data_IF_467182159084
#
_entry.id   IF_467182159084
#
_cell.length_a   1.000
_cell.length_b   1.000
_cell.length_c   1.000
_cell.angle_alpha   90.00
_cell.angle_beta   90.00
_cell.angle_gamma   90.00
#
_symmetry.space_group_name_H-M   'P 1'
#
loop_
_entity.id
_entity.type
_entity.pdbx_description
1 polymer ?
#
# COMPACT_ATOMS: atom_id res chain seq x y z
N UNK A 1 -0.11 23.31 -2.69
CA UNK A 1 -0.06 22.37 -3.53
C UNK A 1 -1.20 21.40 -2.88
N UNK A 2 -2.30 21.46 -4.31
CA UNK A 2 -3.39 20.63 -3.57
C UNK A 2 -3.09 19.13 -3.45
N UNK A 3 -4.13 18.74 -2.31
CA UNK A 3 -3.58 17.50 -2.06
C UNK A 3 -4.14 15.95 -3.09
N UNK A 4 -3.18 15.75 -3.48
CA UNK A 4 -3.41 14.68 -5.20
C UNK A 4 -4.71 13.53 -4.07
N UNK A 5 -5.99 13.52 -5.32
CA UNK A 5 -7.18 13.36 -4.08
C UNK A 5 -6.76 12.11 -4.35
N UNK A 6 -5.94 10.81 -5.08
CA UNK A 6 -6.00 9.48 -4.70
C UNK A 6 -4.92 9.18 -3.70
N UNK A 7 -4.28 10.13 -3.35
CA UNK A 7 -3.76 9.93 -2.03
C UNK A 7 -4.82 10.34 -0.88
N UNK A 8 -5.86 11.35 -1.17
CA UNK A 8 -6.67 11.28 0.14
C UNK A 8 -7.54 10.55 -0.20
N UNK A 9 -8.06 9.84 -1.45
CA UNK A 9 -8.66 8.51 -1.21
C UNK A 9 -8.06 7.41 -0.15
N UNK A 10 -7.25 7.10 -0.57
CA UNK A 10 -6.53 6.26 0.51
C UNK A 10 -6.34 6.65 1.84
N UNK A 11 -6.18 7.48 2.36
CA UNK A 11 -6.49 7.90 3.86
C UNK A 11 -8.09 7.84 4.17
N UNK A 12 -8.74 8.49 3.36
CA UNK A 12 -9.62 8.23 3.97
C UNK A 12 -10.49 6.64 4.02
N UNK A 13 -10.66 5.45 2.91
CA UNK A 13 -10.38 4.67 2.97
C UNK A 13 -9.65 3.71 4.36
N UNK A 14 -8.44 3.88 4.74
CA UNK A 14 -7.71 3.47 5.03
C UNK A 14 -7.97 3.79 6.52
N UNK A 15 -8.35 4.73 6.99
CA UNK A 15 -8.89 4.92 8.53
C UNK A 15 -9.94 4.31 8.71
N UNK A 16 -10.80 3.56 7.96
CA UNK A 16 -11.76 2.64 8.62
C UNK A 16 -11.51 0.78 8.28
N UNK A 17 -10.13 1.16 7.63
CA UNK A 17 -9.89 -0.38 7.35
C UNK A 17 -8.29 -0.56 7.66
N UNK A 18 -8.23 -0.27 9.48
CA UNK A 18 -7.01 -0.11 9.92
C UNK A 18 -5.94 -1.50 9.89
N UNK A 19 -6.53 -2.39 9.71
CA UNK A 19 -5.54 -3.77 10.07
C UNK A 19 -5.31 -4.63 8.96
N UNK A 20 -4.13 -4.82 8.76
CA UNK A 20 -3.69 -5.62 7.55
C UNK A 20 -4.60 -6.81 8.03
N UNK A 21 -4.94 -7.61 7.41
CA UNK A 21 -5.34 -9.26 6.92
C UNK A 21 -4.71 -10.17 6.22
N UNK A 22 -4.23 -9.63 4.68
CA UNK A 22 -2.98 -10.06 4.32
C UNK A 22 -1.96 -9.02 3.05
N UNK A 23 -0.92 -9.60 3.05
CA UNK A 23 0.13 -9.46 1.72
C UNK A 23 0.34 -10.29 0.93
N UNK A 24 0.27 -9.95 -0.38
CA UNK A 24 0.64 -10.56 -1.87
C UNK A 24 1.25 -10.15 -2.59
N UNK A 25 2.25 -10.32 -2.96
CA UNK A 25 3.53 -9.84 -4.36
C UNK A 25 3.33 -11.45 -5.18
N UNK A 26 3.24 -10.68 -6.50
CA UNK A 26 3.58 -11.08 -7.44
C UNK A 26 4.78 -10.45 -8.28
N UNK A 27 5.23 -11.52 -8.75
CA UNK A 27 6.56 -10.56 -10.06
C UNK A 27 5.92 -11.28 -11.45
N UNK A 28 5.57 -10.38 -12.09
CA UNK A 28 5.39 -10.21 -13.30
C UNK A 28 6.71 -10.10 -14.47
N UNK A 29 6.63 -10.91 -15.10
CA UNK A 29 8.19 -11.06 -16.25
C UNK A 29 7.58 -11.15 -17.40
N UNK A 30 7.76 -10.17 -18.09
CA UNK A 30 7.52 -9.63 -19.34
C UNK A 30 9.28 -10.22 -20.18
N UNK A 31 8.79 -9.83 -21.59
CA UNK A 31 9.67 -9.71 -22.46
C UNK A 31 11.27 -8.86 -22.13
N UNK A 32 10.57 -7.82 -21.79
CA UNK A 32 11.30 -6.32 -21.72
C UNK A 32 12.03 -6.07 -20.49
N UNK A 33 10.77 -6.21 -19.49
CA UNK A 33 10.42 -5.55 -17.84
C UNK A 33 10.24 -6.73 -16.77
N UNK A 34 10.62 -6.40 -15.84
CA UNK A 34 10.74 -7.20 -14.63
C UNK A 34 9.46 -5.93 -13.57
N UNK A 35 8.13 -6.79 -13.28
CA UNK A 35 7.81 -5.62 -12.55
C UNK A 35 7.26 -6.49 -11.23
N UNK A 36 6.81 -5.79 -9.81
CA UNK A 36 7.16 -6.32 -9.24
C UNK A 36 5.71 -5.55 -8.44
N UNK A 37 4.38 -6.41 -7.93
CA UNK A 37 3.48 -5.68 -7.56
C UNK A 37 3.22 -6.11 -6.01
N UNK A 38 2.25 -5.30 -5.65
CA UNK A 38 2.06 -5.57 -3.76
C UNK A 38 0.54 -5.25 -3.61
N UNK A 39 -0.36 -6.51 -3.37
CA UNK A 39 -1.23 -6.62 -2.84
C UNK A 39 -1.42 -6.61 -1.58
N UNK A 40 -2.15 -5.39 -0.68
CA UNK A 40 -2.31 -5.33 0.71
C UNK A 40 -3.72 -5.28 0.81
N UNK A 41 -4.41 -5.86 2.01
CA UNK A 41 -5.58 -6.32 2.32
C UNK A 41 -6.24 -5.96 3.97
N UNK A 42 -6.84 -4.95 3.91
CA UNK A 42 -7.39 -4.58 5.10
C UNK A 42 -8.78 -4.65 5.66
N UNK A 43 -8.61 -4.86 7.09
CA UNK A 43 -10.21 -4.86 7.63
C UNK A 43 -9.93 -4.22 8.88
N UNK A 44 -11.55 -4.07 8.80
CA UNK A 44 -11.58 -3.11 10.60
C UNK A 44 -12.22 -4.11 11.94
N UNK A 45 -11.81 -3.69 12.79
CA UNK A 45 -11.82 -4.26 14.10
C UNK A 45 -13.18 -3.85 14.80
N UNK A 46 -13.63 -4.29 15.40
CA UNK A 46 -13.91 -5.92 15.74
C UNK A 46 -14.22 -6.33 14.04
N UNK A 47 -13.55 -7.99 14.01
CA UNK A 47 -14.18 -8.58 12.51
C UNK A 47 -15.19 -9.74 12.44
N UNK A 48 -15.78 -9.18 11.91
CA UNK A 48 -17.06 -10.05 11.39
C UNK A 48 -17.44 -10.99 10.06
N UNK A 49 -17.24 -12.01 9.86
CA UNK A 49 -16.98 -12.77 8.68
C UNK A 49 -18.04 -11.58 7.95
N UNK A 50 -17.95 -11.71 6.47
CA UNK A 50 -18.50 -10.92 5.55
C UNK A 50 -18.30 -9.47 5.59
N UNK A 51 -17.76 -8.71 6.57
CA UNK A 51 -17.39 -7.40 6.48
C UNK A 51 -16.71 -7.28 5.11
N UNK A 52 -16.75 -5.77 4.74
CA UNK A 52 -15.84 -5.12 4.08
C UNK A 52 -14.87 -5.55 4.08
N UNK A 53 -13.93 -5.21 2.73
CA UNK A 53 -12.43 -4.83 3.02
C UNK A 53 -11.86 -3.95 2.25
N UNK A 54 -10.95 -3.22 2.32
CA UNK A 54 -10.03 -2.42 1.53
C UNK A 54 -9.15 -3.12 1.01
N UNK A 55 -8.88 -3.13 -0.55
CA UNK A 55 -7.77 -3.89 -0.73
C UNK A 55 -6.91 -2.42 -1.31
N UNK A 56 -5.72 -1.94 -1.36
CA UNK A 56 -4.81 -1.74 -1.99
C UNK A 56 -3.38 -2.51 -2.99
N UNK A 57 -3.89 -2.36 -4.00
CA UNK A 57 -2.53 -2.42 -5.12
C UNK A 57 -1.47 -1.67 -5.64
N UNK A 58 -0.24 -2.36 -4.58
CA UNK A 58 0.60 -1.30 -5.73
C UNK A 58 1.50 -2.00 -6.78
N UNK A 59 1.65 -1.17 -7.38
CA UNK A 59 2.31 -1.47 -9.03
C UNK A 59 3.71 -1.00 -8.95
N UNK A 60 4.96 -2.09 -9.61
CA UNK A 60 6.03 -1.32 -9.48
C UNK A 60 6.73 -1.21 -8.75
N UNK A 61 6.76 -1.92 -7.29
CA UNK A 61 7.06 -1.83 -6.48
C UNK A 61 8.57 -1.98 -6.56
N UNK A 62 9.53 -1.43 -5.52
CA UNK A 62 11.01 -0.89 -5.80
C UNK A 62 11.43 -0.84 -3.62
N UNK A 63 12.67 -1.50 -3.43
CA UNK A 63 13.03 -1.19 -2.28
C UNK A 63 11.84 -1.87 -0.80
N UNK A 64 11.57 -2.51 -1.19
CA UNK A 64 10.68 -3.33 -0.15
C UNK A 64 12.02 -3.99 0.86
N UNK A 65 11.05 -2.76 2.17
CA UNK A 65 11.54 -3.43 3.49
C UNK A 65 9.90 -3.98 4.26
N UNK A 66 10.24 -4.86 4.47
CA UNK A 66 9.50 -5.79 5.69
C UNK A 66 10.22 -6.63 6.61
N UNK A 67 9.52 -5.99 7.66
CA UNK A 67 9.49 -6.60 9.19
C UNK A 67 8.71 -7.10 9.96
N UNK A 68 9.04 -7.32 10.48
CA UNK A 68 7.74 -8.59 11.93
C UNK A 68 5.92 -7.87 11.28
N UNK A 69 5.54 -8.83 11.13
CA UNK A 69 3.99 -9.05 10.90
C UNK A 69 3.35 -9.60 12.76
N UNK A 70 3.67 -9.95 12.82
CA UNK A 70 3.26 -10.52 14.39
C UNK A 70 2.28 -9.60 15.25
N UNK A 71 1.04 -10.36 15.12
CA UNK A 71 0.23 -9.52 15.98
C UNK A 71 -0.93 -8.71 15.32
N UNK A 72 -1.78 -8.33 15.80
CA UNK A 72 -2.58 -7.83 15.34
C UNK A 72 -2.98 -5.88 15.55
N UNK A 73 -2.07 -5.24 14.87
CA UNK A 73 -1.83 -3.62 14.30
C UNK A 73 -2.65 -2.97 13.72
N UNK A 74 -3.13 -1.85 14.23
CA UNK A 74 -3.84 -0.80 13.57
C UNK A 74 -2.24 -0.04 12.81
N UNK A 75 -2.40 -0.31 11.57
CA UNK A 75 -1.93 0.36 10.56
C UNK A 75 -2.02 2.07 10.28
N UNK A 76 -0.77 3.02 10.11
CA UNK A 76 -0.71 4.08 9.75
C UNK A 76 0.47 4.23 8.34
N UNK A 77 -0.52 4.54 7.25
CA UNK A 77 0.17 4.23 5.81
C UNK A 77 0.90 6.11 6.09
N UNK A 78 1.70 6.64 5.13
CA UNK A 78 2.04 7.92 5.18
C UNK A 78 2.26 7.56 3.25
N UNK A 79 1.71 8.26 2.52
CA UNK A 79 2.03 8.07 1.16
C UNK A 79 2.75 9.94 0.71
N UNK A 80 3.81 9.60 0.00
CA UNK A 80 4.43 10.83 -0.25
C UNK A 80 4.70 11.15 -1.59
N UNK A 81 3.95 11.66 -2.36
CA UNK A 81 4.37 11.72 -4.18
C UNK A 81 5.75 12.83 -4.32
N UNK A 82 6.06 11.45 -5.22
CA UNK A 82 7.53 12.16 -5.54
C UNK A 82 8.35 11.89 -6.69
N UNK A 83 6.65 12.32 -7.32
CA UNK A 83 6.69 12.31 -9.26
C UNK A 83 7.16 13.88 -9.46
N UNK A 84 7.82 14.41 -8.74
CA UNK A 84 8.74 15.69 -9.34
C UNK A 84 10.49 15.48 -8.94
N UNK A 85 10.86 14.62 -8.45
CA UNK A 85 11.86 14.09 -7.90
C UNK A 85 12.34 13.00 -9.38
N UNK A 86 13.70 13.43 -9.43
CA UNK A 86 14.06 12.74 -11.48
C UNK A 86 14.72 11.47 -11.12
N UNK A 87 13.62 10.61 -10.46
CA UNK A 87 13.83 9.08 -10.41
C UNK A 87 12.51 8.55 -11.19
N UNK A 88 13.71 8.11 -12.37
CA UNK A 88 12.86 6.82 -13.31
C UNK A 88 11.55 5.86 -13.08
N UNK A 89 10.09 5.80 -13.26
CA UNK A 89 9.75 4.99 -13.01
C UNK A 89 9.00 4.69 -11.45
N UNK A 90 9.29 5.89 -10.92
CA UNK A 90 9.11 5.67 -8.96
C UNK A 90 8.02 6.71 -9.09
N UNK A 91 6.88 7.30 -8.64
CA UNK A 91 5.98 8.26 -8.12
C UNK A 91 5.71 8.55 -6.85
N UNK A 92 5.46 7.13 -5.77
CA UNK A 92 5.09 7.44 -4.53
C UNK A 92 6.44 6.21 -3.66
N UNK A 93 6.83 7.04 -2.46
CA UNK A 93 7.18 6.16 -1.26
C UNK A 93 5.84 6.23 -0.54
N UNK A 94 6.35 4.89 0.14
CA UNK A 94 5.02 4.34 1.54
C UNK A 94 5.44 4.04 2.30
N UNK A 95 5.47 4.35 3.50
CA UNK A 95 5.72 3.90 5.09
C UNK A 95 4.61 3.66 5.86
N UNK A 96 4.78 2.61 6.52
CA UNK A 96 4.03 2.38 7.89
C UNK A 96 4.96 3.02 9.15
N UNK A 97 4.31 4.00 9.54
CA UNK A 97 4.52 4.91 10.47
C UNK A 97 4.83 4.49 12.02
N UNK A 98 4.07 3.44 12.50
CA UNK A 98 3.73 3.70 13.78
C UNK A 98 4.65 2.05 14.72
N UNK A 99 4.46 1.00 13.38
CA UNK A 99 5.66 -0.05 13.58
C UNK A 99 6.03 -0.83 13.03
N UNK A 100 6.38 0.62 12.07
CA UNK A 100 7.75 0.24 10.94
C UNK A 100 7.47 -1.00 10.56
N UNK A 101 6.42 -1.53 9.97
CA UNK A 101 6.01 -2.82 9.49
C UNK A 101 6.39 -3.50 8.07
N UNK A 102 6.11 -1.59 7.14
CA UNK A 102 6.22 -2.31 5.45
C UNK A 102 7.11 -0.29 5.16
N UNK A 103 7.71 -0.21 4.25
CA UNK A 103 8.27 0.80 3.90
C UNK A 103 8.78 0.35 1.95
N UNK A 104 8.01 0.93 0.80
CA UNK A 104 8.49 0.63 -0.11
C UNK A 104 8.30 2.26 -1.23
N UNK A 105 8.76 2.37 -2.63
CA UNK A 105 8.45 2.77 -3.22
C UNK A 105 7.62 1.97 -4.24
N UNK A 106 6.50 2.25 -5.29
CA UNK A 106 5.83 2.33 -6.10
C UNK A 106 5.82 3.30 -7.56
N UNK A 107 5.31 2.52 -8.64
CA UNK A 107 5.21 3.15 -9.63
C UNK A 107 3.29 3.79 -9.71
N UNK A 108 2.96 3.27 -9.11
CA UNK A 108 1.87 3.85 -9.36
C UNK A 108 1.09 3.26 -7.86
N UNK A 109 -0.82 3.12 -7.51
CA UNK A 109 -1.24 2.33 -6.74
C UNK A 109 -2.77 2.52 -7.16
N UNK A 110 -3.65 1.32 -6.42
CA UNK A 110 -5.15 1.73 -6.87
C UNK A 110 -5.89 1.14 -5.15
N UNK A 111 -7.02 1.38 -4.87
CA UNK A 111 -8.00 0.90 -3.77
C UNK A 111 -9.02 0.97 -4.39
N UNK A 112 -9.82 -0.09 -4.01
CA UNK A 112 -10.67 -0.94 -4.13
C UNK A 112 -11.57 -1.54 -2.85
N UNK A 113 -13.43 -1.35 -2.43
CA UNK A 113 -13.35 -2.49 -1.19
C UNK A 113 -14.52 -3.13 -1.80
N UNK A 114 -14.01 -4.13 -1.53
CA UNK A 114 -14.61 -5.75 -1.49
C UNK A 114 -15.41 -6.23 -0.44
#
# INVERSE_FOLDING_TARGET
MRPNEKILEFYNEQSKFGYIESLSMCKLIEAEEITINLRITFFSYPYTMGDKKMVANFIGIKELKLNELEGLYKTIFTITDISSYQLENVRYTIVEEEHNILRFSCRDFKISII
#
